data_IF_658950635670
#
_entry.id   IF_658950635670
#
_cell.length_a   1.000
_cell.length_b   1.000
_cell.length_c   1.000
_cell.angle_alpha   90.00
_cell.angle_beta   90.00
_cell.angle_gamma   90.00
#
_symmetry.space_group_name_H-M   'P 1'
#
loop_
_entity.id
_entity.type
_entity.pdbx_description
1 polymer ?
#
# COMPACT_ATOMS: atom_id res chain seq x y z
N UNK A 1 -0.49 39.20 -51.07
CA UNK A 1 -0.54 39.02 -49.95
C UNK A 1 -1.97 38.33 -49.45
N UNK A 2 -1.70 36.85 -49.26
CA UNK A 2 -2.99 36.04 -48.86
C UNK A 2 -2.65 35.37 -47.46
N UNK A 3 -3.25 35.73 -46.20
CA UNK A 3 -2.61 35.42 -44.73
C UNK A 3 -2.82 33.77 -44.90
N UNK A 4 -1.52 32.93 -44.39
CA UNK A 4 -1.52 31.89 -43.96
C UNK A 4 -2.35 31.73 -42.78
N UNK A 5 -3.47 31.53 -42.37
CA UNK A 5 -4.23 31.86 -41.07
C UNK A 5 -4.65 30.10 -41.14
N UNK A 6 -3.62 29.11 -40.71
CA UNK A 6 -4.09 27.17 -40.73
C UNK A 6 -2.90 26.48 -40.14
N UNK A 7 -2.18 27.30 -38.95
CA UNK A 7 -1.49 26.79 -37.98
C UNK A 7 -1.95 27.07 -36.62
N UNK A 8 -2.85 27.30 -35.82
CA UNK A 8 -2.78 27.17 -34.53
C UNK A 8 -3.69 26.30 -34.51
N UNK A 9 -4.59 25.60 -34.52
CA UNK A 9 -5.52 24.65 -34.21
C UNK A 9 -4.86 23.11 -33.41
N UNK A 10 -3.90 22.73 -33.96
CA UNK A 10 -2.76 21.33 -33.73
C UNK A 10 -2.44 21.72 -32.86
N UNK A 11 -1.71 22.68 -32.44
CA UNK A 11 -1.44 22.83 -30.92
C UNK A 11 -2.15 22.49 -29.44
N UNK A 12 -3.63 22.86 -30.02
CA UNK A 12 -4.21 22.52 -28.67
C UNK A 12 -5.16 21.17 -27.98
N UNK A 13 -4.51 20.11 -28.95
CA UNK A 13 -4.88 19.26 -28.96
C UNK A 13 -4.15 18.27 -28.25
N UNK A 14 -2.69 18.89 -27.64
CA UNK A 14 -1.87 18.15 -27.09
C UNK A 14 -1.73 18.08 -25.25
N UNK A 15 -2.50 19.42 -24.83
CA UNK A 15 -2.68 19.49 -23.41
C UNK A 15 -3.75 18.57 -22.89
N UNK A 16 -4.06 17.41 -23.62
CA UNK A 16 -5.41 16.49 -23.00
C UNK A 16 -5.03 15.33 -22.73
N UNK A 17 -3.10 15.55 -22.27
CA UNK A 17 -3.46 14.07 -21.48
C UNK A 17 -3.76 14.26 -19.58
N UNK A 18 -4.83 14.16 -19.67
CA UNK A 18 -5.16 13.39 -18.21
C UNK A 18 -4.96 12.04 -18.07
N UNK A 19 -4.28 11.64 -17.79
CA UNK A 19 -3.66 10.83 -16.80
C UNK A 19 -4.88 10.55 -15.63
N UNK A 20 -6.56 10.10 -15.73
CA UNK A 20 -7.22 10.12 -14.49
C UNK A 20 -8.21 8.71 -15.00
N UNK A 21 -7.20 8.03 -14.79
CA UNK A 21 -7.74 6.42 -14.42
C UNK A 21 -7.23 5.48 -13.35
N UNK A 22 -7.98 5.82 -11.88
CA UNK A 22 -7.76 4.51 -10.45
C UNK A 22 -9.06 4.59 -9.63
N UNK A 23 -10.13 4.74 -10.46
CA UNK A 23 -11.11 3.84 -9.57
C UNK A 23 -11.56 2.37 -9.87
N UNK A 24 -11.11 1.34 -8.91
CA UNK A 24 -11.62 2.12 -7.66
C UNK A 24 -10.96 1.12 -6.46
N UNK A 25 -10.35 1.95 -5.36
CA UNK A 25 -10.01 1.36 -4.14
C UNK A 25 -11.45 1.65 -3.37
N UNK A 26 -12.17 0.87 -3.45
CA UNK A 26 -13.53 0.54 -3.54
C UNK A 26 -13.68 1.31 -1.94
N UNK A 27 -14.64 1.27 -1.91
CA UNK A 27 -15.06 2.59 -0.76
C UNK A 27 -15.27 1.79 0.91
N UNK A 28 -14.57 1.89 1.40
CA UNK A 28 -14.17 0.96 2.43
C UNK A 28 -13.37 1.29 3.37
N UNK A 29 -14.49 1.62 4.48
CA UNK A 29 -14.03 2.07 5.57
C UNK A 29 -13.63 0.95 6.91
N UNK A 30 -12.16 1.77 6.95
CA UNK A 30 -11.59 0.75 8.23
C UNK A 30 -11.89 1.04 9.44
N UNK A 31 -12.15 -0.12 9.99
CA UNK A 31 -12.57 -0.36 11.57
C UNK A 31 -12.17 0.93 12.30
N UNK A 32 -12.30 1.45 12.86
CA UNK A 32 -12.53 2.99 13.87
C UNK A 32 -12.28 3.83 13.01
N UNK A 33 -13.18 4.08 11.92
CA UNK A 33 -13.45 5.33 11.06
C UNK A 33 -11.90 5.87 10.70
N UNK A 34 -11.07 5.25 10.55
CA UNK A 34 -9.75 5.65 9.67
C UNK A 34 -10.23 5.29 7.57
N UNK A 35 -9.69 6.44 7.26
CA UNK A 35 -9.91 6.55 5.93
C UNK A 35 -8.56 6.88 5.29
N UNK A 36 -8.35 6.74 4.36
CA UNK A 36 -7.44 7.02 3.47
C UNK A 36 -7.80 8.07 1.82
N UNK A 37 -6.66 8.80 2.05
CA UNK A 37 -7.03 9.83 0.73
C UNK A 37 -5.97 9.74 -0.54
N UNK A 38 -5.45 8.01 -0.49
CA UNK A 38 -4.64 7.36 -1.78
C UNK A 38 -4.41 6.11 -1.38
N UNK A 39 -4.42 5.73 -2.55
CA UNK A 39 -4.64 4.00 -2.74
C UNK A 39 -4.33 3.17 -3.85
N UNK A 40 -3.72 2.19 -4.36
CA UNK A 40 -3.72 1.52 -5.43
C UNK A 40 -3.91 -0.10 -5.41
N UNK A 41 -4.89 -0.62 -5.98
CA UNK A 41 -4.92 -1.76 -6.48
C UNK A 41 -3.95 -2.95 -6.56
N UNK A 42 -3.61 -4.07 -6.48
CA UNK A 42 -2.50 -4.67 -6.32
C UNK A 42 -2.67 -5.83 -6.88
N UNK A 43 -3.40 -5.78 -8.40
CA UNK A 43 -4.17 -7.19 -8.42
C UNK A 43 -3.49 -8.67 -8.31
N UNK A 44 -2.28 -8.47 -8.71
CA UNK A 44 -1.28 -10.10 -8.55
C UNK A 44 -1.43 -10.61 -7.19
N UNK A 45 -1.75 -9.54 -5.98
CA UNK A 45 -1.40 -10.15 -4.97
C UNK A 45 -2.78 -10.29 -4.27
N UNK A 46 -4.08 -9.64 -5.14
CA UNK A 46 -5.27 -9.50 -4.43
C UNK A 46 -5.31 -8.89 -3.41
N UNK A 47 -4.93 -7.98 -3.68
CA UNK A 47 -4.55 -6.78 -1.95
C UNK A 47 -4.84 -4.92 -2.71
N UNK A 48 -5.13 -4.53 -1.84
CA UNK A 48 -5.02 -2.95 -2.53
C UNK A 48 -4.72 -2.41 -0.96
N UNK A 49 -3.69 -1.37 -1.62
CA UNK A 49 -2.86 -0.50 -0.74
C UNK A 49 -2.75 0.94 -0.49
N UNK A 50 -3.22 1.49 0.89
CA UNK A 50 -3.86 2.35 1.64
C UNK A 50 -2.75 3.28 1.76
N UNK A 51 -2.62 4.79 2.06
CA UNK A 51 -1.85 5.56 2.57
C UNK A 51 -2.46 6.90 2.84
N UNK A 52 -2.02 7.83 4.26
CA UNK A 52 -1.68 8.81 4.09
C UNK A 52 -0.56 9.84 4.65
N UNK A 53 -0.49 10.65 3.83
CA UNK A 53 0.97 11.49 3.32
C UNK A 53 0.75 13.14 4.79
N UNK A 54 1.30 12.53 5.60
CA UNK A 54 1.58 13.72 6.21
C UNK A 54 2.80 14.79 6.19
N UNK A 55 2.64 15.87 5.57
CA UNK A 55 3.46 16.59 5.16
C UNK A 55 4.52 17.33 6.49
N UNK A 56 3.34 17.94 7.09
CA UNK A 56 4.05 18.58 8.27
C UNK A 56 4.90 17.91 9.05
N UNK A 57 4.60 16.38 9.63
CA UNK A 57 5.26 15.44 10.28
C UNK A 57 6.22 14.79 9.79
N UNK A 58 5.93 14.59 8.40
CA UNK A 58 6.82 13.83 7.31
C UNK A 58 6.91 12.40 7.71
N UNK A 59 5.51 12.05 8.16
CA UNK A 59 4.72 10.56 8.35
C UNK A 59 4.13 9.86 7.68
N UNK A 60 3.72 8.46 7.43
CA UNK A 60 2.88 8.06 6.28
C UNK A 60 1.84 7.04 7.29
N UNK A 61 0.87 7.36 7.39
CA UNK A 61 0.39 6.23 7.92
C UNK A 61 0.11 5.22 6.43
N UNK A 62 0.03 3.87 6.36
CA UNK A 62 -0.10 3.08 5.77
C UNK A 62 -0.87 2.11 6.19
N UNK A 63 -2.39 1.57 5.05
CA UNK A 63 -2.86 -0.16 5.43
C UNK A 63 -2.59 -1.39 4.54
N UNK A 64 -2.22 -2.06 4.55
CA UNK A 64 -2.50 -3.16 3.55
C UNK A 64 -4.03 -3.95 3.38
N UNK A 65 -4.75 -4.14 2.60
CA UNK A 65 -6.10 -4.76 2.47
C UNK A 65 -6.14 -5.81 1.89
N UNK A 66 -6.94 -7.40 1.98
CA UNK A 66 -6.79 -8.22 1.26
C UNK A 66 -8.42 -7.58 0.30
N UNK A 67 -8.09 -7.68 -0.63
CA UNK A 67 -9.53 -7.45 -1.53
C UNK A 67 -11.03 -8.41 -1.31
N UNK A 68 -10.40 -10.18 -1.44
CA UNK A 68 -11.09 -11.15 -0.95
C UNK A 68 -10.47 -12.26 0.09
N UNK A 69 -11.31 -12.37 1.10
CA UNK A 69 -10.97 -13.08 2.08
C UNK A 69 -10.95 -14.53 1.38
N UNK A 70 -9.99 -15.29 1.64
CA UNK A 70 -9.70 -16.66 1.57
C UNK A 70 -10.03 -17.35 3.05
N UNK A 71 -10.83 -17.42 3.44
CA UNK A 71 -11.10 -18.11 4.88
C UNK A 71 -10.16 -19.15 5.31
N UNK A 72 -9.13 -19.93 4.50
CA UNK A 72 -7.90 -20.49 4.80
C UNK A 72 -6.65 -19.31 5.25
N UNK A 73 -6.87 -18.52 4.59
CA UNK A 73 -5.16 -17.44 4.73
C UNK A 73 -5.30 -17.05 6.18
N UNK A 74 -4.76 -17.18 7.21
CA UNK A 74 -4.14 -16.85 7.96
C UNK A 74 -3.19 -15.62 8.64
N UNK A 75 -2.24 -15.39 7.56
CA UNK A 75 -1.39 -14.31 7.61
C UNK A 75 -0.89 -13.42 5.92
N UNK A 76 -0.97 -12.69 6.64
CA UNK A 76 0.07 -11.16 5.30
C UNK A 76 1.10 -10.92 6.05
N UNK A 77 1.91 -10.62 4.73
CA UNK A 77 3.28 -9.69 4.96
C UNK A 77 3.25 -8.83 3.87
N UNK A 78 3.88 -7.55 4.22
CA UNK A 78 4.53 -6.48 3.51
C UNK A 78 5.66 -6.16 3.39
N UNK A 79 6.42 -5.36 2.93
CA UNK A 79 7.78 -4.99 3.13
C UNK A 79 8.10 -3.77 2.43
N UNK A 80 9.03 -3.14 2.64
CA UNK A 80 9.79 -1.85 1.18
C UNK A 80 11.22 -2.25 1.48
N UNK A 81 11.80 -1.77 0.53
CA UNK A 81 13.46 -1.85 0.57
C UNK A 81 13.97 -0.54 0.30
N UNK A 82 14.45 0.12 1.64
CA UNK A 82 14.94 0.82 1.74
C UNK A 82 16.27 1.21 0.79
N UNK A 83 16.96 0.26 0.94
CA UNK A 83 18.41 0.13 0.63
C UNK A 83 19.20 -0.71 -0.92
N UNK A 84 18.08 -1.63 -1.16
CA UNK A 84 17.93 -2.17 -2.27
C UNK A 84 17.31 -2.52 -3.42
N UNK A 85 17.57 -3.54 -4.49
CA UNK A 85 16.24 -4.16 -4.90
C UNK A 85 17.13 -5.90 -4.73
N UNK A 86 15.71 -6.35 -3.48
CA UNK A 86 15.83 -7.29 -3.12
C UNK A 86 15.16 -7.65 -1.99
N UNK A 87 14.68 -8.78 -1.46
CA UNK A 87 14.41 -9.92 -0.32
C UNK A 87 15.09 -9.23 0.69
N UNK A 88 16.65 -9.78 0.65
CA UNK A 88 17.64 -9.00 1.87
C UNK A 88 17.75 -7.74 1.85
N UNK A 89 17.21 -6.90 3.10
CA UNK A 89 17.51 -6.39 3.46
C UNK A 89 15.89 -5.07 3.39
N UNK A 90 15.18 -5.83 2.88
CA UNK A 90 13.22 -5.38 3.39
C UNK A 90 13.05 -5.46 4.43
N UNK A 91 12.64 -4.61 4.76
CA UNK A 91 11.29 -3.96 6.31
C UNK A 91 10.29 -4.37 6.23
N UNK A 92 10.07 -5.53 6.70
CA UNK A 92 8.42 -6.19 6.53
C UNK A 92 7.59 -5.60 7.67
N UNK A 93 6.32 -5.77 7.60
CA UNK A 93 5.39 -5.56 8.80
C UNK A 93 4.25 -6.92 8.46
N UNK A 94 4.73 -7.93 9.44
CA UNK A 94 3.39 -9.21 9.45
C UNK A 94 2.62 -9.39 10.19
N UNK A 95 1.61 -9.89 9.88
CA UNK A 95 0.06 -9.84 10.17
C UNK A 95 -0.40 -11.21 10.00
N UNK A 96 -0.74 -12.31 11.69
CA UNK A 96 -1.35 -13.58 11.01
C UNK A 96 -2.42 -13.34 12.22
N UNK A 97 -3.40 -14.56 12.42
CA UNK A 97 -4.16 -15.13 13.23
C UNK A 97 -3.56 -16.15 14.15
N UNK A 98 -3.70 -16.41 15.41
CA UNK A 98 -3.10 -17.03 16.26
C UNK A 98 -4.08 -18.25 16.24
N UNK A 99 -4.26 -19.62 16.84
CA UNK A 99 -5.45 -20.71 16.67
C UNK A 99 -6.35 -20.35 17.80
N UNK A 100 -5.96 -19.42 18.56
CA UNK A 100 -6.88 -18.83 19.36
C UNK A 100 -7.77 -17.83 18.71
N UNK A 101 -7.65 -17.73 17.34
CA UNK A 101 -8.74 -16.72 16.32
C UNK A 101 -7.77 -14.96 16.83
N UNK A 102 -6.87 -14.87 17.72
CA UNK A 102 -6.19 -13.53 18.04
C UNK A 102 -5.38 -13.20 16.94
N UNK A 103 -5.60 -11.58 16.93
CA UNK A 103 -5.04 -11.17 15.44
C UNK A 103 -3.49 -10.41 16.00
N UNK A 104 -2.82 -10.67 15.80
CA UNK A 104 -1.33 -10.11 16.05
C UNK A 104 -0.82 -9.35 14.67
N UNK A 105 0.19 -8.15 14.83
CA UNK A 105 0.91 -7.53 14.13
C UNK A 105 2.04 -6.97 14.77
N UNK A 106 3.75 -7.11 13.28
CA UNK A 106 4.74 -6.87 14.51
C UNK A 106 5.22 -6.57 12.86
N UNK A 107 6.99 -5.70 13.50
CA UNK A 107 7.59 -5.29 12.28
C UNK A 107 8.82 -6.71 12.46
N UNK A 108 9.38 -7.03 11.06
CA UNK A 108 10.58 -7.53 10.79
C UNK A 108 11.68 -7.14 9.98
N UNK A 109 12.79 -7.19 10.16
CA UNK A 109 13.68 -6.94 9.39
C UNK A 109 14.05 -8.62 8.67
N UNK A 110 14.43 -7.87 7.55
CA UNK A 110 14.65 -9.20 6.20
C UNK A 110 15.84 -8.90 6.05
N UNK A 111 17.17 -9.86 7.08
CA UNK A 111 18.35 -9.60 7.11
C UNK A 111 18.92 -11.09 5.99
N UNK A 112 18.14 -11.91 5.67
CA UNK A 112 18.78 -13.15 5.12
C UNK A 112 17.49 -13.93 4.37
N UNK A 113 17.76 -15.19 3.59
CA UNK A 113 17.24 -15.98 2.53
C UNK A 113 16.13 -16.90 3.82
N UNK A 114 16.64 -16.82 4.90
CA UNK A 114 16.53 -18.18 5.82
C UNK A 114 15.25 -17.23 6.79
N UNK A 115 15.08 -16.21 6.40
CA UNK A 115 14.31 -15.22 7.37
C UNK A 115 12.58 -15.90 8.04
N UNK A 116 12.52 -16.34 9.27
CA UNK A 116 11.49 -16.93 9.95
C UNK A 116 10.28 -15.72 10.00
N UNK A 117 10.25 -14.79 9.47
CA UNK A 117 9.82 -13.66 10.00
C UNK A 117 10.02 -13.00 11.38
N UNK A 118 11.06 -13.24 12.33
CA UNK A 118 10.91 -12.87 13.74
C UNK A 118 10.73 -11.74 13.95
N UNK A 119 10.38 -11.25 15.37
CA UNK A 119 9.86 -9.99 15.60
C UNK A 119 11.32 -9.07 15.66
N UNK A 120 11.20 -8.36 15.28
CA UNK A 120 12.74 -7.11 15.10
C UNK A 120 12.05 -5.51 14.49
N UNK A 121 12.64 -4.91 15.05
CA UNK A 121 12.93 -3.14 14.41
C UNK A 121 13.31 -2.83 13.21
N UNK A 122 12.77 -2.25 12.94
CA UNK A 122 13.03 -1.37 11.37
C UNK A 122 13.82 -0.13 11.64
N UNK A 123 14.63 -0.12 10.13
CA UNK A 123 15.49 0.84 10.36
C UNK A 123 14.96 2.11 10.32
N UNK A 124 13.55 2.18 10.38
CA UNK A 124 12.92 3.38 10.72
C UNK A 124 11.69 3.55 11.58
N UNK A 125 11.60 4.80 12.27
CA UNK A 125 10.14 4.23 13.22
C UNK A 125 8.90 4.30 12.68
N UNK A 126 8.35 2.96 13.65
CA UNK A 126 7.15 2.69 13.06
C UNK A 126 6.26 2.23 14.42
N UNK A 127 4.96 3.26 14.31
CA UNK A 127 4.36 3.11 15.31
C UNK A 127 2.91 2.49 14.89
N UNK A 128 1.83 2.13 16.13
CA UNK A 128 0.47 1.79 15.59
C UNK A 128 0.13 0.50 14.92
N UNK A 129 1.52 0.03 14.64
CA UNK A 129 1.35 -1.69 13.84
C UNK A 129 0.15 -2.26 14.19
N UNK A 130 -1.07 -2.70 13.42
CA UNK A 130 -2.09 -3.42 13.95
C UNK A 130 -2.85 -4.44 12.93
N UNK A 131 -3.44 -5.28 13.04
CA UNK A 131 -4.24 -5.92 12.15
C UNK A 131 -5.71 -6.56 12.53
N UNK A 132 -6.80 -6.45 11.72
CA UNK A 132 -8.14 -6.86 11.94
C UNK A 132 -8.25 -7.70 10.75
N UNK A 133 -8.96 -8.76 11.10
CA UNK A 133 -9.78 -9.64 10.59
C UNK A 133 -11.11 -8.68 10.03
N UNK A 134 -11.13 -8.79 8.96
CA UNK A 134 -12.71 -8.63 8.35
C UNK A 134 -13.35 -9.54 8.05
N UNK A 135 -14.63 -9.89 8.99
CA UNK A 135 -15.77 -11.36 8.71
C UNK A 135 -16.62 -10.42 8.33
N UNK A 136 -16.68 -10.69 6.77
CA UNK A 136 -17.87 -10.72 5.79
C UNK A 136 -19.38 -10.68 6.44
#
# INVERSE_FOLDING_TARGET
MASKCFSFAFLLLFFLCTFAAAEPCDNHRFRGGKTFASCIDLPSLNCSLHWNFHSLTQTVDVALRRNSVDQKTRWMSWAINPHSKGMVGSQALVAFQKDDGTMVAYTSPITSYATQLQKGDLSFPVNGVSSILEST
#
